data_IF_828912908899
#
_entry.id   IF_828912908899
#
_cell.length_a   1.000
_cell.length_b   1.000
_cell.length_c   1.000
_cell.angle_alpha   90.00
_cell.angle_beta   90.00
_cell.angle_gamma   90.00
#
_symmetry.space_group_name_H-M   'P 1'
#
loop_
_entity.id
_entity.type
_entity.pdbx_description
1 polymer ?
#
# COMPACT_ATOMS: atom_id res chain seq x y z
N UNK A 1 12.35 17.04 -8.69
CA UNK A 1 11.76 16.00 -8.13
C UNK A 1 10.19 16.56 -7.65
N UNK A 2 9.34 16.84 -8.22
CA UNK A 2 7.85 18.02 -7.44
C UNK A 2 7.00 16.69 -7.49
N UNK A 3 7.46 15.43 -6.89
CA UNK A 3 6.77 14.61 -5.92
C UNK A 3 6.29 14.63 -4.77
N UNK A 4 5.72 15.70 -4.48
CA UNK A 4 5.39 16.13 -2.58
C UNK A 4 4.12 15.46 -2.73
N UNK A 5 4.54 13.90 -2.76
CA UNK A 5 3.08 13.06 -2.08
C UNK A 5 3.64 13.20 -0.61
N UNK A 6 2.29 12.57 -0.07
CA UNK A 6 2.45 13.15 1.34
C UNK A 6 3.98 11.99 2.19
N UNK A 7 3.79 10.87 1.37
CA UNK A 7 4.99 9.55 1.95
C UNK A 7 6.57 10.37 2.08
N UNK A 8 6.51 11.47 0.89
CA UNK A 8 7.81 12.44 0.80
C UNK A 8 7.94 13.65 1.76
N UNK A 9 6.70 13.95 1.79
CA UNK A 9 6.09 15.50 3.28
C UNK A 9 6.83 14.79 4.33
N UNK A 10 6.07 13.72 4.76
CA UNK A 10 6.53 12.95 6.35
C UNK A 10 7.93 12.95 6.59
N UNK A 11 8.78 12.10 5.24
CA UNK A 11 10.07 11.79 5.30
C UNK A 11 11.04 13.08 5.56
N UNK A 12 10.52 14.29 4.28
CA UNK A 12 11.12 15.55 4.96
C UNK A 12 11.06 16.18 6.04
N UNK A 13 9.70 16.14 6.51
CA UNK A 13 9.53 16.76 7.89
C UNK A 13 10.13 15.81 9.10
N UNK A 14 10.29 14.83 8.96
CA UNK A 14 11.00 13.71 10.21
C UNK A 14 12.63 14.12 9.79
N UNK A 15 12.92 14.32 8.80
CA UNK A 15 14.33 15.00 8.64
C UNK A 15 15.08 16.06 8.71
N UNK A 16 13.90 17.31 8.63
CA UNK A 16 14.25 18.30 8.40
C UNK A 16 15.36 18.66 7.24
N UNK A 17 14.73 18.15 6.03
CA UNK A 17 15.62 18.22 5.14
C UNK A 17 15.59 19.50 4.59
N UNK A 18 16.63 20.17 4.70
CA UNK A 18 16.43 21.19 4.25
C UNK A 18 16.95 21.09 3.01
N UNK A 19 16.58 21.53 2.02
CA UNK A 19 16.79 21.46 0.46
C UNK A 19 18.11 21.92 0.32
N UNK A 20 19.76 20.89 -0.19
CA UNK A 20 20.64 21.57 -1.09
C UNK A 20 19.90 20.96 -2.87
N UNK A 21 20.25 21.48 -3.44
CA UNK A 21 20.27 21.45 -4.67
C UNK A 21 21.55 20.76 -4.93
N UNK A 22 21.42 19.83 -4.94
CA UNK A 22 21.81 18.16 -5.63
C UNK A 22 21.23 18.33 -7.30
N UNK A 23 21.83 18.91 -8.05
CA UNK A 23 20.82 18.71 -9.38
C UNK A 23 21.18 16.84 -9.98
N UNK A 24 20.49 16.18 -10.02
CA UNK A 24 20.72 14.49 -10.21
C UNK A 24 21.01 14.48 -11.85
N UNK A 25 22.27 13.83 -12.09
CA UNK A 25 21.94 13.57 -13.25
C UNK A 25 20.95 13.18 -14.54
N UNK A 26 20.23 11.92 -13.28
CA UNK A 26 19.33 11.44 -14.03
C UNK A 26 18.37 11.46 -12.81
N UNK A 27 17.12 11.23 -13.35
CA UNK A 27 15.78 10.99 -12.26
C UNK A 27 14.94 9.67 -13.15
N UNK A 28 14.47 9.03 -11.90
CA UNK A 28 13.34 7.42 -12.68
C UNK A 28 12.35 8.00 -11.24
N UNK A 29 11.31 8.25 -12.29
CA UNK A 29 10.10 8.82 -11.33
C UNK A 29 9.17 7.21 -11.17
N UNK A 30 8.82 7.61 -10.01
CA UNK A 30 8.12 6.48 -9.18
C UNK A 30 6.40 6.50 -10.36
N UNK A 31 6.90 5.33 -10.56
CA UNK A 31 5.72 4.48 -11.07
C UNK A 31 4.63 3.41 -10.59
N UNK A 32 3.26 3.22 -10.51
CA UNK A 32 2.50 1.98 -9.88
C UNK A 32 2.70 0.57 -10.27
N UNK A 33 3.54 0.36 -11.49
CA UNK A 33 4.05 -1.00 -11.92
C UNK A 33 5.36 -0.93 -11.45
N UNK A 34 6.28 -0.24 -11.22
CA UNK A 34 7.79 -0.33 -11.03
C UNK A 34 7.44 -0.54 -9.20
N UNK A 35 6.63 0.16 -8.54
CA UNK A 35 6.58 0.62 -6.94
C UNK A 35 8.20 0.94 -6.51
N UNK A 36 9.06 1.91 -7.49
CA UNK A 36 10.17 2.69 -6.49
C UNK A 36 10.26 3.66 -7.56
N UNK A 37 11.33 4.92 -7.13
CA UNK A 37 11.82 5.99 -7.47
C UNK A 37 13.23 5.81 -7.39
N UNK A 38 13.87 6.53 -8.59
CA UNK A 38 15.37 6.66 -7.99
C UNK A 38 15.79 7.98 -8.61
N UNK A 39 16.99 8.16 -8.61
CA UNK A 39 17.97 9.45 -8.59
C UNK A 39 19.46 8.81 -9.36
N UNK A 40 20.46 9.65 -9.89
CA UNK A 40 21.83 9.01 -10.29
C UNK A 40 22.50 10.35 -9.73
N UNK A 41 23.53 10.29 -9.05
CA UNK A 41 24.53 11.69 -8.14
C UNK A 41 25.24 11.02 -7.68
N UNK A 42 26.31 12.01 -8.66
CA UNK A 42 27.87 11.82 -8.44
C UNK A 42 28.21 10.25 -9.06
N UNK A 43 27.26 9.75 -10.24
CA UNK A 43 27.79 8.44 -10.73
C UNK A 43 27.23 7.33 -10.54
N UNK A 44 26.08 7.47 -8.73
CA UNK A 44 25.98 6.62 -8.07
C UNK A 44 24.26 6.65 -8.47
N UNK A 45 23.64 5.52 -8.36
CA UNK A 45 22.23 5.24 -8.24
C UNK A 45 21.45 5.49 -7.24
N UNK A 46 20.79 5.92 -6.87
CA UNK A 46 19.90 5.42 -5.10
C UNK A 46 18.51 4.94 -5.91
N UNK A 47 18.02 4.23 -5.10
CA UNK A 47 16.39 3.89 -5.46
C UNK A 47 15.81 4.23 -3.88
N UNK A 48 14.78 4.32 -4.08
CA UNK A 48 14.00 4.51 -3.33
C UNK A 48 12.44 3.53 -3.12
N UNK A 49 12.29 3.05 -3.07
CA UNK A 49 10.73 1.94 -3.54
C UNK A 49 9.98 0.89 -2.02
N UNK A 50 9.66 0.01 -2.73
CA UNK A 50 8.82 -0.90 -2.05
C UNK A 50 10.15 -2.60 -1.88
N UNK A 51 10.18 -2.80 -0.54
CA UNK A 51 11.15 -4.17 -0.32
C UNK A 51 11.25 -5.23 -1.49
N UNK A 52 9.66 -5.24 -1.67
CA UNK A 52 9.56 -6.42 -3.12
C UNK A 52 10.05 -6.49 -3.96
N UNK A 53 10.10 -4.78 -4.37
CA UNK A 53 10.60 -4.60 -6.06
C UNK A 53 12.06 -4.11 -5.61
N UNK A 54 12.70 -3.97 -4.78
CA UNK A 54 14.11 -3.72 -4.93
C UNK A 54 15.32 -3.89 -4.41
N UNK A 55 14.49 -5.26 -3.65
CA UNK A 55 15.30 -6.37 -2.66
C UNK A 55 15.77 -7.15 -3.95
N UNK A 56 14.93 -8.03 -4.50
CA UNK A 56 14.88 -8.84 -5.28
C UNK A 56 14.75 -10.11 -4.47
N UNK A 57 15.88 -10.74 -4.98
CA UNK A 57 16.36 -12.62 -4.51
C UNK A 57 16.75 -11.83 -2.93
N UNK A 58 17.41 -11.26 -2.54
CA UNK A 58 17.90 -10.48 -0.69
C UNK A 58 16.73 -10.49 -0.04
N UNK A 59 15.52 -9.96 -0.77
CA UNK A 59 14.22 -10.04 0.20
C UNK A 59 14.26 -10.88 1.30
N UNK A 60 14.53 -12.20 1.30
CA UNK A 60 14.30 -12.87 2.19
C UNK A 60 15.28 -12.75 3.53
N UNK A 61 16.42 -12.34 3.37
CA UNK A 61 17.50 -12.17 4.40
C UNK A 61 17.32 -11.07 5.14
N UNK A 62 15.83 -9.85 5.03
CA UNK A 62 15.36 -8.89 5.86
C UNK A 62 13.87 -9.38 5.94
N UNK A 63 13.48 -10.18 5.75
CA UNK A 63 11.97 -10.84 6.01
C UNK A 63 12.04 -10.75 7.74
N UNK A 64 12.56 -10.96 8.70
CA UNK A 64 12.59 -11.07 10.12
C UNK A 64 12.34 -8.77 10.49
N UNK A 65 12.91 -8.18 9.56
CA UNK A 65 12.79 -6.98 9.92
C UNK A 65 10.94 -6.89 9.37
N UNK A 66 10.74 -7.06 8.15
CA UNK A 66 9.75 -6.84 7.81
C UNK A 66 8.28 -7.39 8.41
N UNK A 67 8.15 -8.45 9.07
CA UNK A 67 7.52 -9.45 9.91
C UNK A 67 7.27 -8.26 11.37
N UNK A 68 8.57 -7.83 11.77
CA UNK A 68 8.16 -6.93 13.00
C UNK A 68 7.18 -5.58 12.54
N UNK A 69 7.63 -5.08 11.87
CA UNK A 69 7.02 -3.64 11.23
C UNK A 69 5.34 -3.93 10.91
N UNK A 70 5.67 -5.15 9.46
CA UNK A 70 4.21 -4.75 8.94
C UNK A 70 2.75 -5.81 10.10
N UNK A 71 3.56 -5.75 11.28
CA UNK A 71 3.10 -6.14 12.08
C UNK A 71 1.65 -5.41 12.50
N UNK A 72 1.97 -4.17 12.77
CA UNK A 72 0.96 -3.23 13.39
C UNK A 72 0.43 -2.14 12.17
N UNK A 73 0.79 -2.84 10.92
CA UNK A 73 0.51 -2.13 9.74
C UNK A 73 1.17 -0.55 8.97
N UNK A 74 2.21 -0.53 9.70
CA UNK A 74 3.41 0.69 9.06
C UNK A 74 3.68 -0.45 7.93
N UNK A 75 3.93 0.74 6.72
CA UNK A 75 4.64 0.61 5.08
C UNK A 75 5.94 0.57 5.29
N UNK A 76 6.42 -0.51 4.75
CA UNK A 76 8.18 -0.18 4.78
C UNK A 76 8.43 0.07 3.51
N UNK A 77 9.73 0.93 3.10
CA UNK A 77 9.85 1.40 2.27
C UNK A 77 11.68 1.35 2.36
N UNK A 78 12.35 0.89 1.27
CA UNK A 78 13.88 0.86 1.19
C UNK A 78 14.52 2.07 0.63
N UNK A 79 16.03 2.73 1.00
CA UNK A 79 16.39 2.97 0.65
C UNK A 79 17.68 2.97 0.29
N UNK A 80 18.57 2.75 -0.34
CA UNK A 80 19.39 2.02 -1.41
C UNK A 80 20.16 2.28 -2.50
N UNK A 81 21.39 1.76 -2.52
CA UNK A 81 22.32 2.12 -3.59
C UNK A 81 22.57 0.99 -4.69
N UNK A 82 21.90 0.97 -5.85
CA UNK A 82 21.90 0.39 -6.92
C UNK A 82 23.54 -0.22 -7.83
N UNK A 83 24.00 -1.15 -8.13
CA UNK A 83 24.92 -1.53 -8.95
C UNK A 83 25.21 -1.20 -9.62
N UNK A 84 24.11 -0.96 -10.76
CA UNK A 84 24.30 -0.45 -12.03
C UNK A 84 22.89 0.43 -12.49
N UNK A 85 22.79 1.22 -13.58
CA UNK A 85 21.59 2.16 -14.02
C UNK A 85 20.52 1.59 -14.25
N UNK A 86 19.20 1.55 -13.63
CA UNK A 86 17.83 0.62 -14.04
C UNK A 86 17.91 1.01 -15.80
N UNK A 87 18.04 -0.44 -16.03
CA UNK A 87 17.76 -0.09 -17.66
C UNK A 87 16.34 -0.32 -18.08
N UNK A 88 15.57 0.63 -18.61
CA UNK A 88 14.21 1.85 -19.18
C UNK A 88 13.25 1.11 -17.92
N UNK A 89 14.12 1.44 -16.58
CA UNK A 89 13.15 2.05 -15.18
C UNK A 89 13.01 0.48 -14.91
N UNK A 90 14.02 -0.94 -15.39
CA UNK A 90 13.90 -2.30 -14.48
C UNK A 90 14.75 -2.56 -13.54
N UNK A 91 14.99 -2.87 -12.05
CA UNK A 91 16.39 -3.01 -11.36
C UNK A 91 16.68 -4.45 -11.83
N UNK A 92 18.08 -4.75 -12.31
CA UNK A 92 17.73 -5.95 -12.95
C UNK A 92 19.03 -6.81 -11.46
N UNK A 93 19.82 -6.04 -10.65
CA UNK A 93 20.38 -6.35 -9.24
C UNK A 93 19.94 -6.08 -8.09
N UNK A 94 19.61 -6.80 -7.05
CA UNK A 94 18.95 -6.00 -5.75
C UNK A 94 19.94 -4.89 -5.38
N UNK A 95 19.30 -4.03 -4.80
CA UNK A 95 19.84 -2.56 -4.02
C UNK A 95 20.09 -2.71 -2.89
N UNK A 96 21.54 -2.11 -2.63
CA UNK A 96 22.06 -2.43 -1.33
C UNK A 96 21.41 -1.73 0.05
N UNK A 97 21.10 -2.37 0.67
CA UNK A 97 20.07 -1.27 1.05
C UNK A 97 20.67 -0.15 2.28
N UNK A 98 20.75 0.78 2.44
CA UNK A 98 21.10 1.52 3.64
C UNK A 98 20.10 2.07 4.95
N UNK A 99 18.79 2.53 4.57
CA UNK A 99 18.04 2.55 5.45
C UNK A 99 16.59 2.21 4.97
N UNK A 100 15.59 1.30 6.19
CA UNK A 100 14.02 1.15 6.01
C UNK A 100 13.66 2.18 6.39
N UNK A 101 12.80 2.80 5.59
CA UNK A 101 11.93 3.98 6.32
C UNK A 101 10.72 3.12 6.76
N UNK A 102 10.24 2.91 7.87
CA UNK A 102 8.93 2.79 8.44
C UNK A 102 7.93 4.20 8.89
N UNK A 103 6.91 3.97 7.61
CA UNK A 103 5.71 4.56 7.71
C UNK A 103 4.03 4.09 8.25
N UNK A 104 4.37 4.78 9.40
CA UNK A 104 2.85 4.39 9.96
C UNK A 104 2.06 5.66 9.79
N UNK A 105 0.75 5.23 8.93
CA UNK A 105 -0.83 5.83 8.68
C UNK A 105 -1.17 6.45 9.83
N UNK A 106 -1.26 7.67 10.44
CA UNK A 106 -1.88 8.20 11.46
C UNK A 106 -3.26 8.13 11.15
N UNK A 107 -4.10 7.27 11.78
CA UNK A 107 -5.87 6.84 11.56
C UNK A 107 -6.65 8.42 12.56
N UNK A 108 -7.33 9.21 11.87
CA UNK A 108 -8.33 10.67 12.14
C UNK A 108 -8.78 9.85 13.38
N UNK A 109 -8.58 10.84 14.59
CA UNK A 109 -9.24 10.72 15.94
C UNK A 109 -10.59 10.51 15.66
N UNK A 110 -11.65 10.62 14.98
CA UNK A 110 -13.27 10.84 14.89
C UNK A 110 -13.06 9.59 14.18
N UNK A 111 -11.93 8.19 13.16
CA UNK A 111 -12.36 7.39 12.63
C UNK A 111 -13.46 6.85 13.70
N UNK A 112 -13.13 6.14 14.92
CA UNK A 112 -13.68 5.07 15.87
C UNK A 112 -15.38 5.57 15.95
N UNK A 113 -15.49 6.79 16.55
CA UNK A 113 -16.60 7.07 16.81
C UNK A 113 -17.32 7.09 15.63
N UNK A 114 -17.18 7.78 14.30
CA UNK A 114 -17.49 7.43 13.05
C UNK A 114 -18.11 6.16 12.53
N UNK A 115 -17.00 5.28 12.58
CA UNK A 115 -17.50 4.13 12.41
C UNK A 115 -18.66 2.91 13.16
N UNK A 116 -18.40 3.73 14.89
CA UNK A 116 -18.79 3.26 15.97
C UNK A 116 -20.48 3.50 15.27
N UNK A 117 -20.83 4.71 14.89
CA UNK A 117 -22.08 5.60 14.40
C UNK A 117 -22.79 4.77 12.95
N UNK A 118 -21.80 3.49 12.59
CA UNK A 118 -22.26 3.17 11.53
C UNK A 118 -22.88 2.17 11.45
N UNK A 119 -21.95 1.49 12.64
CA UNK A 119 -22.32 -0.07 12.81
C UNK A 119 -23.54 -0.09 13.75
N UNK A 120 -23.80 1.59 14.58
CA UNK A 120 -25.23 1.38 15.52
C UNK A 120 -26.14 1.58 14.23
N UNK A 121 -26.19 1.95 13.25
CA UNK A 121 -26.95 2.01 12.44
C UNK A 121 -27.40 1.13 11.36
N UNK A 122 -26.95 -0.08 11.71
CA UNK A 122 -27.03 -1.61 11.32
C UNK A 122 -25.98 -1.11 9.36
N UNK A 123 -24.98 -0.72 9.65
CA UNK A 123 -24.22 -0.29 8.15
C UNK A 123 -22.85 -1.19 8.08
N UNK A 124 -23.40 -2.63 7.92
CA UNK A 124 -21.54 -3.58 7.75
C UNK A 124 -20.83 -2.36 7.04
N UNK A 125 -19.38 -2.17 7.44
CA UNK A 125 -18.26 -1.59 6.67
C UNK A 125 -17.24 -2.63 6.30
N UNK A 126 -17.06 -2.88 5.12
CA UNK A 126 -15.78 -3.20 4.24
C UNK A 126 -14.97 -2.38 3.42
N UNK A 127 -13.74 -3.08 3.60
CA UNK A 127 -12.31 -2.07 3.56
C UNK A 127 -11.55 -2.96 2.39
N UNK A 128 -11.59 -2.26 0.91
CA UNK A 128 -11.29 -2.94 -0.06
C UNK A 128 -9.84 -2.06 -0.39
N UNK A 129 -8.83 -2.88 -0.13
CA UNK A 129 -7.61 -2.17 -0.76
C UNK A 129 -6.61 -2.56 -1.69
N UNK A 130 -5.46 -2.01 -2.45
CA UNK A 130 -4.44 -2.60 -3.17
C UNK A 130 -3.21 -3.01 -1.95
N UNK A 131 -3.72 -2.52 -0.86
CA UNK A 131 -2.00 -3.21 -0.17
C UNK A 131 -2.30 -4.27 0.42
N UNK A 132 -1.01 -4.53 1.27
CA UNK A 132 -1.42 -5.78 1.80
C UNK A 132 -2.15 -6.18 2.85
N UNK A 133 -2.93 -7.28 2.48
CA UNK A 133 -4.10 -7.77 3.34
C UNK A 133 -4.22 -7.55 5.10
N UNK A 134 -3.01 -7.52 5.64
CA UNK A 134 -2.63 -7.71 7.01
C UNK A 134 -2.24 -6.74 7.81
N UNK A 135 -1.65 -5.59 6.51
CA UNK A 135 -1.12 -3.91 6.75
C UNK A 135 -3.16 -3.49 6.90
N UNK A 136 -3.90 -3.94 5.73
CA UNK A 136 -5.32 -2.96 6.01
C UNK A 136 -6.01 -3.62 7.32
N UNK A 137 -5.86 -5.18 7.08
CA UNK A 137 -6.58 -5.49 8.39
C UNK A 137 -6.62 -4.43 9.83
N UNK A 138 -5.11 -4.47 10.38
CA UNK A 138 -4.65 -4.28 10.91
C UNK A 138 -4.86 -2.57 11.21
N UNK A 139 -4.78 -1.40 10.33
CA UNK A 139 -5.22 -0.36 10.22
C UNK A 139 -7.09 -0.34 10.37
N UNK A 140 -7.54 -1.23 10.14
CA UNK A 140 -9.53 -1.28 9.97
C UNK A 140 -9.59 -1.42 11.20
N UNK A 141 -8.93 -2.92 12.22
CA UNK A 141 -9.15 -2.85 13.65
C UNK A 141 -8.62 -1.75 14.54
N UNK A 142 -7.41 -0.95 14.14
CA UNK A 142 -7.06 -0.03 14.95
C UNK A 142 -8.31 1.90 14.84
N UNK A 143 -9.02 1.62 13.77
CA UNK A 143 -9.88 2.18 13.34
C UNK A 143 -11.19 1.96 13.64
N UNK A 144 -11.37 0.98 14.40
CA UNK A 144 -12.55 0.11 14.47
C UNK A 144 -13.61 -0.23 14.46
N UNK A 145 -13.48 -0.81 13.16
CA UNK A 145 -14.03 -1.51 12.25
C UNK A 145 -14.41 -2.42 12.66
N UNK A 146 -15.78 -3.38 12.69
CA UNK A 146 -15.85 -4.70 13.26
C UNK A 146 -15.31 -5.70 12.30
N UNK A 147 -15.12 -6.84 13.10
CA UNK A 147 -14.56 -7.99 12.21
C UNK A 147 -13.57 -7.83 11.20
N UNK A 148 -12.64 -6.56 11.33
CA UNK A 148 -11.48 -6.59 10.02
C UNK A 148 -10.27 -7.38 10.40
N UNK A 149 -10.42 -8.46 11.75
CA UNK A 149 -9.26 -8.87 11.89
C UNK A 149 -9.41 -10.14 10.78
N UNK A 150 -10.81 -10.46 10.34
CA UNK A 150 -11.39 -11.38 8.60
C UNK A 150 -11.12 -10.25 7.63
N UNK A 151 -9.57 -10.84 7.36
CA UNK A 151 -9.33 -10.79 5.80
C UNK A 151 -8.68 -11.42 4.83
N UNK A 152 -8.84 -11.08 4.13
CA UNK A 152 -8.25 -12.16 2.54
C UNK A 152 -7.20 -11.19 1.42
N UNK A 153 -6.40 -12.08 1.05
CA UNK A 153 -5.67 -11.78 -0.20
C UNK A 153 -6.45 -12.12 -1.39
N UNK A 154 -6.65 -10.96 -2.24
CA UNK A 154 -7.23 -10.82 -3.23
C UNK A 154 -6.65 -11.45 -4.66
N UNK A 155 -5.52 -12.05 -4.22
CA UNK A 155 -4.94 -12.26 -5.67
C UNK A 155 -5.25 -13.92 -5.25
N UNK A 156 -5.94 -14.45 -4.45
CA UNK A 156 -6.31 -15.98 -4.19
C UNK A 156 -7.77 -16.02 -4.84
N UNK A 157 -8.46 -15.19 -5.04
CA UNK A 157 -9.30 -15.23 -5.86
C UNK A 157 -9.38 -14.94 -7.20
N UNK A 158 -10.05 -16.45 -7.52
CA UNK A 158 -9.66 -16.35 -9.37
C UNK A 158 -10.91 -16.74 -10.05
N UNK A 159 -12.09 -16.89 -9.26
CA UNK A 159 -13.49 -16.97 -9.64
C UNK A 159 -14.90 -16.14 -9.50
N UNK A 160 -15.56 -15.63 -10.29
CA UNK A 160 -17.07 -14.94 -9.61
C UNK A 160 -17.26 -15.62 -7.96
N UNK A 161 -17.29 -17.22 -8.17
CA UNK A 161 -17.52 -17.96 -7.02
C UNK A 161 -17.00 -17.73 -5.93
N UNK A 162 -15.44 -17.48 -6.03
CA UNK A 162 -14.50 -17.47 -4.97
C UNK A 162 -14.99 -15.92 -4.42
N UNK A 163 -15.43 -15.03 -5.03
CA UNK A 163 -15.35 -13.57 -4.87
C UNK A 163 -16.92 -13.87 -3.81
N UNK A 164 -18.33 -14.41 -4.30
CA UNK A 164 -19.32 -14.70 -3.57
C UNK A 164 -19.24 -15.10 -2.51
N UNK A 165 -18.35 -16.55 -2.06
CA UNK A 165 -17.99 -16.87 -0.50
C UNK A 165 -17.22 -16.26 0.18
N UNK A 166 -16.19 -15.52 -0.45
CA UNK A 166 -15.20 -14.28 0.37
C UNK A 166 -16.26 -13.14 0.94
N UNK A 167 -17.75 -12.49 0.00
CA UNK A 167 -18.01 -11.36 0.46
C UNK A 167 -18.91 -11.32 2.21
N UNK A 168 -19.21 -12.69 2.39
CA UNK A 168 -19.48 -13.68 3.66
C UNK A 168 -18.67 -13.70 4.61
N UNK A 169 -17.17 -13.74 4.30
CA UNK A 169 -16.53 -14.43 5.10
C UNK A 169 -15.76 -12.98 5.48
N UNK A 170 -15.24 -12.09 4.90
CA UNK A 170 -14.43 -11.19 5.44
C UNK A 170 -14.67 -9.78 4.93
N UNK A 171 -14.07 -9.55 5.57
CA UNK A 171 -14.42 -7.89 6.00
C UNK A 171 -13.14 -7.15 5.49
N UNK A 172 -12.51 -7.33 5.17
CA UNK A 172 -11.23 -6.76 4.66
C UNK A 172 -10.21 -7.31 3.52
N UNK A 173 -10.43 -6.58 2.46
CA UNK A 173 -9.66 -7.31 1.12
C UNK A 173 -8.58 -6.65 0.80
N UNK A 174 -7.25 -7.08 0.44
CA UNK A 174 -6.10 -6.82 0.25
C UNK A 174 -5.33 -7.42 -0.69
N UNK A 175 -4.73 -6.36 -1.81
CA UNK A 175 -4.08 -6.63 -2.78
C UNK A 175 -4.92 -6.44 -3.67
N UNK A 176 -6.43 -5.84 -4.16
CA UNK A 176 -7.20 -5.67 -4.78
C UNK A 176 -7.25 -4.90 -6.00
N UNK A 177 -7.00 -5.28 -6.99
CA UNK A 177 -7.22 -4.59 -8.17
C UNK A 177 -8.20 -3.75 -8.70
N UNK A 178 -8.10 -2.86 -9.65
CA UNK A 178 -9.32 -2.09 -9.86
C UNK A 178 -10.17 -2.72 -10.85
N UNK A 179 -10.46 -4.16 -11.08
CA UNK A 179 -11.04 -4.50 -11.82
C UNK A 179 -12.05 -5.72 -10.77
N UNK A 180 -10.98 -6.30 -10.25
CA UNK A 180 -11.62 -6.98 -8.80
C UNK A 180 -12.60 -6.07 -7.42
N UNK A 181 -11.84 -4.88 -7.70
CA UNK A 181 -12.70 -3.72 -6.61
C UNK A 181 -14.35 -3.75 -7.37
N UNK A 182 -14.68 -4.06 -8.52
CA UNK A 182 -16.27 -3.91 -9.37
C UNK A 182 -16.59 -4.62 -8.82
N UNK A 183 -15.81 -6.50 -9.46
CA UNK A 183 -16.40 -7.04 -9.06
C UNK A 183 -16.96 -7.62 -7.62
N UNK A 184 -16.13 -7.31 -6.74
CA UNK A 184 -16.47 -7.80 -5.59
C UNK A 184 -17.91 -6.60 -5.14
N UNK A 185 -18.35 -5.20 -5.18
CA UNK A 185 -18.98 -4.34 -5.63
C UNK A 185 -20.75 -4.88 -5.97
N UNK A 186 -19.83 -5.71 -7.28
CA UNK A 186 -21.06 -6.49 -8.01
C UNK A 186 -21.63 -7.39 -6.82
N UNK A 187 -20.89 -8.00 -6.50
CA UNK A 187 -21.09 -9.21 -5.70
C UNK A 187 -21.62 -9.26 -4.35
N UNK A 188 -21.78 -7.93 -3.85
CA UNK A 188 -22.22 -7.17 -2.74
C UNK A 188 -23.89 -6.97 -2.95
N UNK A 189 -23.89 -6.40 -4.62
CA UNK A 189 -25.24 -5.83 -5.09
C UNK A 189 -26.14 -7.06 -5.36
N UNK A 190 -25.51 -8.29 -6.03
CA UNK A 190 -26.25 -9.72 -6.50
C UNK A 190 -26.33 -10.00 -5.11
N UNK A 191 -26.58 -9.99 -3.66
CA UNK A 191 -26.69 -10.71 -2.50
C UNK A 191 -27.46 -10.08 -2.28
N UNK A 192 -28.34 -8.86 -2.90
CA UNK A 192 -28.93 -8.47 -1.99
C UNK A 192 -29.12 -7.24 -0.98
N UNK A 193 -27.57 -6.80 -1.38
CA UNK A 193 -27.50 -5.49 -0.24
C UNK A 193 -27.08 -4.32 -1.21
N UNK A 194 -27.73 -3.03 -0.11
CA UNK A 194 -27.24 -1.74 -0.56
C UNK A 194 -26.38 -1.60 -0.47
N UNK A 195 -25.35 -1.32 -1.63
CA UNK A 195 -23.73 -0.47 -1.28
C UNK A 195 -23.55 0.76 -1.48
N UNK A 196 -22.64 1.04 -1.08
CA UNK A 196 -22.24 2.91 -0.83
C UNK A 196 -20.82 2.39 -0.89
N UNK A 197 -20.00 2.71 -1.71
CA UNK A 197 -18.64 3.12 -1.88
C UNK A 197 -17.88 4.75 -1.83
N UNK A 198 -17.43 4.52 -0.78
CA UNK A 198 -15.90 5.88 -1.10
C UNK A 198 -14.48 5.52 -1.05
N UNK A 199 -13.90 6.25 -2.04
CA UNK A 199 -12.76 6.05 -2.51
C UNK A 199 -11.76 7.28 -3.17
N UNK A 200 -10.48 7.66 -2.78
CA UNK A 200 -10.17 8.90 -3.25
C UNK A 200 -8.79 8.67 -3.92
N UNK A 201 -9.15 7.36 -4.76
CA UNK A 201 -8.22 6.68 -5.67
C UNK A 201 -8.73 6.66 -7.19
N UNK A 202 -7.73 7.65 -8.39
CA UNK A 202 -8.15 7.79 -9.59
C UNK A 202 -8.38 5.75 -10.17
N UNK A 203 -8.21 4.82 -9.79
CA UNK A 203 -8.51 3.22 -9.70
C UNK A 203 -9.82 3.08 -8.63
N UNK A 204 -10.26 4.13 -7.90
CA UNK A 204 -11.78 3.60 -7.90
C UNK A 204 -12.69 3.70 -8.57
N UNK A 205 -12.84 4.70 -9.71
CA UNK A 205 -13.08 5.67 -10.80
C UNK A 205 -14.15 3.91 -11.49
N UNK A 206 -13.42 3.01 -11.84
CA UNK A 206 -13.94 2.03 -12.29
C UNK A 206 -14.94 1.16 -11.11
N UNK A 207 -15.04 1.36 -10.62
CA UNK A 207 -16.22 0.20 -8.91
C UNK A 207 -17.24 1.53 -8.98
N UNK A 208 -17.13 3.04 -8.97
CA UNK A 208 -18.48 3.88 -8.80
C UNK A 208 -19.18 3.63 -9.79
#
# INVERSE_FOLDING_TARGET
>A
MDDDNETMKAIKNYYHITGRDNSAERVYSFSSQNKYSGAVLDGRCYIFGAPEYVLLDTYAEYEDIFERYSGHGERILVFGECAGDPCGNIIEEAVNPYAFIILENEIRDTAKETFGYFASQGVDIVVISGDNPVTASKVAVRAGINNAENYIDATTLKSRQDIREAITKYTVFGRVVPSQKKEIIEAYKESGKVVAMTGDGVNDVLAL
#
